data_IF_035849404526
#
_entry.id   IF_035849404526
#
_cell.length_a   1.000
_cell.length_b   1.000
_cell.length_c   1.000
_cell.angle_alpha   90.00
_cell.angle_beta   90.00
_cell.angle_gamma   90.00
#
_symmetry.space_group_name_H-M   'P 1'
#
loop_
_entity.id
_entity.type
_entity.pdbx_description
1 polymer ?
#
# COMPACT_ATOMS: atom_id res chain seq x y z
N UNK A 1 -46.28 -78.06 4.89
CA UNK A 1 -46.75 -78.43 3.88
C UNK A 1 -46.82 -78.42 2.46
N UNK A 2 -45.80 -78.59 1.76
CA UNK A 2 -45.73 -77.97 0.33
C UNK A 2 -44.97 -76.74 0.27
N UNK A 3 -43.01 -76.90 0.13
CA UNK A 3 -42.52 -75.82 -0.81
C UNK A 3 -43.14 -75.83 -2.34
N UNK A 4 -42.44 -75.23 -2.70
CA UNK A 4 -41.82 -75.11 -4.14
C UNK A 4 -41.37 -73.55 -4.63
N UNK A 5 -39.56 -74.03 -4.92
CA UNK A 5 -38.76 -73.10 -5.74
C UNK A 5 -39.30 -72.29 -6.94
N UNK A 6 -39.15 -71.80 -7.57
CA UNK A 6 -37.68 -71.03 -8.29
C UNK A 6 -37.50 -69.37 -8.82
N UNK A 7 -36.84 -69.20 -8.39
CA UNK A 7 -35.74 -68.09 -9.15
C UNK A 7 -36.70 -66.89 -10.29
N UNK A 8 -36.14 -65.94 -9.55
CA UNK A 8 -35.58 -64.49 -10.35
C UNK A 8 -36.57 -63.39 -11.21
N UNK A 9 -36.59 -62.34 -11.27
CA UNK A 9 -36.46 -61.29 -12.29
C UNK A 9 -35.82 -60.24 -11.27
N UNK A 10 -35.09 -59.80 -11.96
CA UNK A 10 -34.21 -58.24 -11.82
C UNK A 10 -35.15 -57.27 -12.24
N UNK A 11 -35.18 -55.71 -12.16
CA UNK A 11 -35.56 -54.78 -11.97
C UNK A 11 -34.66 -53.44 -12.24
N UNK A 12 -34.18 -53.18 -13.24
CA UNK A 12 -33.50 -52.21 -13.53
C UNK A 12 -34.09 -51.33 -14.37
N UNK A 13 -34.40 -49.82 -14.00
CA UNK A 13 -35.09 -49.01 -15.56
C UNK A 13 -34.05 -48.35 -15.55
N UNK A 14 -33.81 -48.53 -16.90
CA UNK A 14 -33.17 -47.83 -17.62
C UNK A 14 -33.88 -47.03 -18.72
N UNK A 15 -33.68 -45.61 -18.61
CA UNK A 15 -34.13 -44.43 -20.00
C UNK A 15 -32.61 -44.02 -20.65
N UNK A 16 -33.18 -44.25 -21.80
CA UNK A 16 -31.98 -43.84 -23.08
C UNK A 16 -31.93 -42.83 -23.46
N UNK A 17 -30.91 -42.36 -24.12
CA UNK A 17 -30.31 -41.16 -24.23
C UNK A 17 -30.94 -41.03 -26.18
N UNK A 18 -31.23 -40.02 -26.57
CA UNK A 18 -31.37 -39.95 -28.30
C UNK A 18 -31.30 -38.52 -28.50
N UNK A 19 -30.01 -38.64 -29.78
CA UNK A 19 -30.27 -37.05 -30.54
C UNK A 19 -31.12 -36.71 -31.35
N UNK A 20 -31.39 -36.07 -32.05
CA UNK A 20 -31.47 -35.81 -33.64
C UNK A 20 -31.32 -34.52 -34.39
N UNK A 21 -30.74 -33.74 -34.89
CA UNK A 21 -30.72 -32.78 -35.64
C UNK A 21 -31.50 -32.31 -36.81
N UNK A 22 -31.69 -30.75 -36.79
CA UNK A 22 -32.30 -30.24 -37.99
C UNK A 22 -32.34 -29.22 -38.05
N UNK A 23 -31.35 -29.15 -39.42
CA UNK A 23 -31.18 -27.55 -40.21
C UNK A 23 -32.27 -27.31 -41.16
N UNK A 24 -32.34 -26.08 -41.91
CA UNK A 24 -33.12 -25.25 -42.71
C UNK A 24 -34.76 -24.95 -41.82
N UNK A 25 -34.56 -23.71 -42.15
CA UNK A 25 -35.22 -22.54 -43.53
C UNK A 25 -35.43 -21.17 -43.08
N UNK A 26 -34.98 -20.89 -44.29
CA UNK A 26 -35.02 -19.02 -44.15
C UNK A 26 -36.99 -18.75 -44.24
N UNK A 27 -37.13 -17.79 -43.49
CA UNK A 27 -37.75 -16.97 -43.82
C UNK A 27 -37.59 -15.95 -42.91
N UNK A 28 -37.49 -14.50 -43.97
CA UNK A 28 -37.45 -13.13 -43.94
C UNK A 28 -38.31 -12.99 -42.77
N UNK A 29 -38.06 -11.74 -41.95
CA UNK A 29 -39.17 -11.13 -41.20
C UNK A 29 -38.32 -9.30 -40.39
N UNK A 30 -38.81 -8.58 -41.25
CA UNK A 30 -38.14 -7.58 -40.56
C UNK A 30 -38.72 -7.10 -39.49
N UNK A 31 -37.60 -6.71 -38.41
CA UNK A 31 -38.15 -6.37 -36.98
C UNK A 31 -37.37 -5.05 -36.98
N UNK A 32 -37.94 -4.09 -36.99
CA UNK A 32 -37.29 -2.66 -36.26
C UNK A 32 -36.88 -2.87 -35.27
N UNK A 33 -35.59 -2.00 -35.35
CA UNK A 33 -34.59 -1.52 -34.02
C UNK A 33 -35.11 -0.43 -33.56
N UNK A 34 -35.62 -0.41 -32.70
CA UNK A 34 -35.85 1.22 -31.71
C UNK A 34 -34.01 1.41 -31.34
N UNK A 35 -34.16 2.58 -31.01
CA UNK A 35 -32.71 3.20 -30.86
C UNK A 35 -32.01 2.97 -29.09
N UNK A 36 -31.50 2.08 -28.76
CA UNK A 36 -31.08 2.01 -27.62
C UNK A 36 -30.59 1.15 -26.61
N UNK A 37 -29.09 0.98 -27.65
CA UNK A 37 -28.09 0.20 -27.02
C UNK A 37 -26.54 0.56 -27.83
N UNK A 38 -26.29 1.48 -27.71
CA UNK A 38 -24.39 1.89 -27.41
C UNK A 38 -24.40 1.08 -27.26
N UNK A 39 -23.57 -0.14 -28.18
CA UNK A 39 -22.47 -0.83 -27.37
C UNK A 39 -21.21 0.14 -27.12
N UNK A 40 -20.92 -0.96 -25.91
CA UNK A 40 -20.27 -0.23 -24.57
C UNK A 40 -19.06 -0.06 -25.84
N UNK A 41 -17.93 0.92 -26.75
CA UNK A 41 -16.63 0.89 -27.00
C UNK A 41 -15.79 0.77 -25.95
N UNK A 42 -16.11 -0.46 -25.34
CA UNK A 42 -14.68 -1.42 -24.55
C UNK A 42 -13.53 -0.27 -24.62
N UNK A 43 -13.43 0.51 -23.83
CA UNK A 43 -12.15 1.43 -23.93
C UNK A 43 -10.76 0.88 -23.48
N UNK A 44 -10.15 0.11 -25.01
CA UNK A 44 -9.33 -0.47 -24.98
C UNK A 44 -7.84 0.60 -24.28
N UNK A 45 -7.80 0.25 -23.60
CA UNK A 45 -6.19 1.01 -22.92
C UNK A 45 -5.16 1.28 -23.62
N UNK A 46 -4.77 2.35 -23.99
CA UNK A 46 -3.99 2.29 -25.65
C UNK A 46 -2.19 1.54 -24.99
N UNK A 47 -2.24 0.78 -25.39
CA UNK A 47 -0.85 -0.41 -25.53
C UNK A 47 -0.03 0.70 -25.19
N UNK A 48 0.97 0.83 -24.33
CA UNK A 48 2.07 1.41 -23.96
C UNK A 48 3.11 1.12 -24.71
N UNK A 49 3.91 1.85 -25.76
CA UNK A 49 4.87 1.24 -26.45
C UNK A 49 6.63 0.87 -25.72
N UNK A 50 7.37 0.60 -26.50
CA UNK A 50 8.51 0.60 -25.76
C UNK A 50 9.24 1.75 -25.50
N UNK A 51 8.57 3.07 -25.84
CA UNK A 51 9.28 3.91 -25.41
C UNK A 51 8.29 5.25 -24.49
N UNK A 52 7.37 4.29 -23.86
CA UNK A 52 6.54 4.83 -23.10
C UNK A 52 5.36 5.74 -23.64
N UNK A 53 5.38 5.55 -24.86
CA UNK A 53 4.30 6.55 -26.05
C UNK A 53 2.65 5.65 -26.02
N UNK A 54 1.87 6.25 -26.64
CA UNK A 54 0.39 5.92 -27.52
C UNK A 54 0.89 4.92 -28.67
N UNK A 55 0.33 3.63 -28.52
CA UNK A 55 0.53 2.54 -29.58
C UNK A 55 -0.55 2.74 -30.51
N UNK A 56 -0.35 2.52 -31.46
CA UNK A 56 -1.97 2.83 -32.74
C UNK A 56 -1.56 1.72 -33.78
N UNK A 57 -2.56 1.28 -34.59
CA UNK A 57 -2.23 0.90 -35.76
C UNK A 57 -2.87 1.87 -36.43
N UNK A 58 -2.02 1.63 -37.82
CA UNK A 58 -2.42 2.55 -38.92
C UNK A 58 -1.98 2.14 -40.57
N UNK A 59 -2.67 1.66 -41.03
CA UNK A 59 -2.47 1.33 -42.40
C UNK A 59 -1.69 0.11 -42.69
N UNK A 60 -1.65 -1.12 -41.83
CA UNK A 60 -0.71 -1.96 -41.65
C UNK A 60 0.39 -1.87 -40.96
N UNK A 61 0.50 -0.54 -40.29
CA UNK A 61 1.74 -0.26 -39.32
C UNK A 61 1.31 0.19 -38.16
N UNK A 62 2.40 -0.06 -36.92
CA UNK A 62 2.05 0.40 -35.58
C UNK A 62 2.94 1.36 -35.19
N UNK A 63 2.53 2.26 -34.68
CA UNK A 63 3.03 3.78 -34.16
C UNK A 63 2.86 3.87 -33.11
N UNK A 64 4.37 4.26 -32.46
CA UNK A 64 3.71 4.74 -31.15
C UNK A 64 4.21 6.26 -31.16
N UNK A 65 3.68 7.21 -30.80
CA UNK A 65 3.79 8.56 -29.98
C UNK A 65 3.81 8.73 -29.03
N UNK A 66 5.37 9.23 -28.72
CA UNK A 66 5.52 9.36 -27.37
C UNK A 66 5.57 11.41 -27.64
N UNK A 67 5.24 11.49 -26.36
CA UNK A 67 4.89 13.49 -26.24
C UNK A 67 5.43 13.36 -24.93
N UNK A 68 6.58 14.02 -25.09
CA UNK A 68 7.75 14.98 -23.93
C UNK A 68 7.29 16.22 -23.53
N UNK A 69 7.95 16.58 -22.14
CA UNK A 69 8.22 18.45 -22.21
C UNK A 69 8.70 19.17 -23.63
N UNK A 70 9.91 18.07 -23.77
CA UNK A 70 11.05 18.60 -24.70
C UNK A 70 10.34 18.27 -26.63
N UNK A 71 9.40 17.39 -26.68
CA UNK A 71 8.66 17.92 -27.82
C UNK A 71 7.95 16.31 -28.51
N UNK A 72 7.69 16.04 -29.55
CA UNK A 72 6.78 14.98 -30.20
C UNK A 72 7.85 14.26 -30.89
N UNK A 73 7.52 12.52 -30.33
CA UNK A 73 8.16 11.75 -31.39
C UNK A 73 7.33 10.10 -31.93
N UNK A 74 7.74 9.95 -33.19
CA UNK A 74 6.78 8.44 -33.40
C UNK A 74 8.04 8.11 -34.00
N UNK A 75 7.80 6.35 -33.70
CA UNK A 75 8.08 5.71 -33.62
C UNK A 75 7.16 4.22 -34.84
N UNK A 76 8.08 3.31 -35.76
CA UNK A 76 7.40 2.39 -36.06
C UNK A 76 7.73 1.34 -36.25
N UNK A 77 6.51 0.77 -36.35
CA UNK A 77 6.55 -1.11 -36.09
C UNK A 77 5.99 -1.41 -37.10
N UNK A 78 6.37 -3.01 -37.52
CA UNK A 78 6.00 -3.58 -38.57
C UNK A 78 4.96 -4.77 -37.41
N UNK A 79 4.18 -5.63 -38.39
CA UNK A 79 3.29 -6.29 -37.73
C UNK A 79 3.89 -7.52 -36.48
N UNK A 80 5.29 -7.97 -36.99
CA UNK A 80 6.11 -8.44 -35.83
C UNK A 80 6.72 -7.55 -34.98
N UNK A 81 6.68 -6.33 -35.05
CA UNK A 81 6.80 -5.51 -33.75
C UNK A 81 8.27 -5.05 -34.26
N UNK A 82 9.13 -5.20 -35.46
CA UNK A 82 10.35 -5.14 -35.69
C UNK A 82 9.92 -2.92 -35.95
N UNK A 83 11.41 -2.96 -35.51
CA UNK A 83 11.29 -0.82 -35.91
C UNK A 83 11.25 -1.29 -37.62
N UNK A 84 11.00 -0.06 -38.15
CA UNK A 84 10.61 0.36 -39.52
C UNK A 84 11.58 2.26 -39.71
N UNK A 85 12.38 2.04 -40.44
CA UNK A 85 13.37 3.36 -41.03
C UNK A 85 11.99 3.97 -41.25
N UNK A 86 12.57 5.03 -40.84
CA UNK A 86 12.09 6.51 -41.02
C UNK A 86 12.62 7.33 -41.84
N UNK A 87 13.69 7.29 -42.36
CA UNK A 87 14.59 8.44 -42.98
C UNK A 87 14.18 9.36 -44.15
N UNK A 88 13.20 8.77 -44.90
CA UNK A 88 12.53 9.28 -45.93
C UNK A 88 11.17 9.63 -45.15
N UNK A 89 10.50 9.34 -44.04
CA UNK A 89 9.62 9.90 -43.83
C UNK A 89 9.50 11.11 -43.38
N UNK A 90 8.75 11.83 -43.79
CA UNK A 90 8.34 12.87 -43.06
C UNK A 90 6.73 13.96 -42.60
N UNK A 91 6.24 14.61 -41.99
CA UNK A 91 5.47 14.68 -41.58
C UNK A 91 4.86 16.00 -40.88
N UNK A 92 4.16 16.38 -40.74
CA UNK A 92 3.46 17.45 -39.70
C UNK A 92 2.47 17.03 -38.70
N UNK A 93 2.53 17.47 -37.31
CA UNK A 93 1.50 17.57 -36.10
C UNK A 93 1.41 19.04 -36.06
N UNK A 94 -0.21 18.77 -36.16
CA UNK A 94 -0.82 20.22 -35.69
C UNK A 94 -1.32 19.33 -34.16
N UNK A 95 -1.03 20.37 -33.37
CA UNK A 95 -1.21 20.35 -31.80
C UNK A 95 -2.47 21.22 -31.44
N UNK A 96 -3.10 20.78 -30.52
CA UNK A 96 -4.58 21.67 -30.00
C UNK A 96 -4.11 21.44 -28.57
N UNK A 97 -4.16 22.27 -27.51
CA UNK A 97 -3.86 22.51 -26.18
C UNK A 97 -5.59 21.84 -25.61
N UNK A 98 -6.41 21.51 -24.71
CA UNK A 98 -7.60 21.46 -24.40
C UNK A 98 -8.01 23.11 -23.75
N UNK A 99 -9.44 23.13 -24.18
CA UNK A 99 -9.60 24.71 -23.97
C UNK A 99 -9.12 25.95 -24.46
N UNK A 100 -8.06 25.54 -25.56
CA UNK A 100 -7.60 26.61 -26.46
C UNK A 100 -8.41 26.11 -28.16
N UNK A 101 -8.53 27.50 -28.79
CA UNK A 101 -9.16 26.96 -30.19
C UNK A 101 -7.67 27.47 -31.23
N UNK A 102 -6.53 27.82 -31.07
CA UNK A 102 -5.41 27.71 -31.75
C UNK A 102 -4.73 26.55 -31.47
N UNK A 103 -4.48 26.25 -32.81
CA UNK A 103 -3.76 25.58 -33.82
C UNK A 103 -2.16 25.37 -33.51
N UNK A 104 -0.99 25.06 -33.50
CA UNK A 104 -0.07 24.90 -33.53
C UNK A 104 0.52 24.04 -34.43
N UNK A 105 1.50 24.37 -35.67
CA UNK A 105 1.46 22.81 -36.28
C UNK A 105 3.40 23.20 -36.06
N UNK A 106 4.28 21.50 -36.36
CA UNK A 106 5.21 21.02 -35.84
C UNK A 106 5.53 20.20 -36.95
N UNK A 107 6.67 20.42 -37.96
CA UNK A 107 7.35 19.82 -39.08
C UNK A 107 7.91 18.12 -38.08
N UNK A 108 7.70 17.38 -38.73
CA UNK A 108 7.92 15.59 -38.02
C UNK A 108 9.20 15.62 -39.00
N UNK A 109 10.22 15.38 -38.71
CA UNK A 109 11.67 15.13 -39.31
C UNK A 109 12.38 13.82 -38.67
N UNK A 110 13.21 13.41 -39.61
CA UNK A 110 13.89 11.94 -38.94
C UNK A 110 15.16 12.78 -37.89
N UNK A 111 15.43 11.71 -36.70
CA UNK A 111 16.30 12.06 -35.86
C UNK A 111 17.32 11.45 -36.29
N UNK A 112 17.55 10.17 -37.12
CA UNK A 112 18.70 9.50 -37.47
C UNK A 112 18.76 8.60 -36.40
N UNK A 113 17.86 8.42 -35.73
CA UNK A 113 17.76 7.13 -34.65
C UNK A 113 16.60 6.03 -34.85
N UNK A 114 15.87 6.32 -35.50
CA UNK A 114 14.74 6.13 -36.48
C UNK A 114 13.33 6.58 -35.83
N UNK A 115 13.19 7.33 -35.60
CA UNK A 115 12.15 8.56 -35.02
C UNK A 115 11.87 9.46 -35.47
N UNK A 116 10.68 10.10 -35.98
CA UNK A 116 9.91 11.06 -36.79
C UNK A 116 10.02 12.16 -35.74
N UNK A 117 10.74 13.55 -35.20
CA UNK A 117 10.65 13.89 -34.07
C UNK A 117 10.30 15.31 -34.66
N UNK A 118 9.36 16.35 -33.80
CA UNK A 118 9.16 17.59 -33.18
C UNK A 118 9.85 18.33 -32.24
N UNK A 119 10.95 18.52 -32.00
CA UNK A 119 11.68 19.37 -31.58
C UNK A 119 10.76 20.33 -30.64
N UNK A 120 10.24 20.88 -29.50
CA UNK A 120 9.42 21.66 -29.23
C UNK A 120 8.98 21.71 -27.44
N UNK A 121 9.29 23.16 -26.87
CA UNK A 121 9.03 23.05 -25.62
C UNK A 121 7.91 22.95 -25.48
N UNK A 122 7.43 21.91 -24.87
CA UNK A 122 6.29 21.34 -24.16
C UNK A 122 5.81 21.67 -22.67
N UNK A 123 6.98 22.33 -22.12
CA UNK A 123 7.03 22.81 -20.53
C UNK A 123 5.97 23.21 -20.21
N UNK A 124 5.44 24.66 -20.39
CA UNK A 124 4.60 25.87 -20.32
C UNK A 124 2.97 25.02 -20.91
N UNK A 125 2.69 23.80 -21.03
CA UNK A 125 1.48 23.03 -20.98
C UNK A 125 1.23 21.87 -20.58
N UNK A 126 2.97 21.26 -19.60
CA UNK A 126 2.86 20.38 -19.20
C UNK A 126 1.51 19.76 -18.05
N UNK A 127 1.10 18.84 -18.07
CA UNK A 127 0.09 18.31 -17.33
C UNK A 127 -1.33 18.69 -17.62
N UNK A 128 -1.35 19.08 -19.08
CA UNK A 128 -2.36 19.55 -19.80
C UNK A 128 -2.65 17.98 -20.81
N UNK A 129 -4.20 18.21 -21.27
CA UNK A 129 -4.28 17.46 -22.46
C UNK A 129 -3.96 18.30 -23.51
N UNK A 130 -3.49 17.43 -24.78
CA UNK A 130 -3.28 18.03 -26.19
C UNK A 130 -4.39 16.91 -26.81
N UNK A 131 -4.22 17.50 -28.00
CA UNK A 131 -5.13 17.27 -29.23
C UNK A 131 -4.07 17.16 -29.89
N UNK A 132 -3.44 16.13 -31.20
CA UNK A 132 -2.74 15.84 -31.95
C UNK A 132 -3.05 15.10 -33.45
N UNK A 133 -3.16 15.90 -34.24
CA UNK A 133 -3.42 15.89 -35.68
C UNK A 133 -2.25 15.50 -36.54
N UNK A 134 -1.89 14.08 -36.72
CA UNK A 134 -0.73 14.01 -37.36
C UNK A 134 -1.27 13.91 -38.75
N UNK A 135 0.32 14.03 -39.64
CA UNK A 135 0.20 13.48 -41.17
C UNK A 135 1.59 13.23 -41.34
N UNK A 136 1.79 12.47 -42.19
CA UNK A 136 2.90 11.41 -42.78
C UNK A 136 3.00 11.59 -43.81
N UNK A 137 3.86 11.24 -45.05
CA UNK A 137 4.51 10.95 -46.08
C UNK A 137 5.91 9.92 -45.78
N UNK A 138 6.05 9.23 -47.19
CA UNK A 138 7.56 8.66 -46.97
C UNK A 138 7.34 7.67 -46.62
N UNK A 139 6.67 6.88 -45.68
CA UNK A 139 6.89 5.79 -44.53
C UNK A 139 7.04 4.50 -45.48
N UNK A 140 7.91 3.82 -46.06
CA UNK A 140 7.92 2.66 -47.20
C UNK A 140 7.31 1.45 -46.64
N UNK A 141 6.57 1.78 -45.42
CA UNK A 141 5.62 0.48 -45.30
C UNK A 141 4.23 0.72 -45.44
N UNK A 142 3.68 1.99 -45.65
CA UNK A 142 2.53 2.67 -45.80
C UNK A 142 2.76 2.99 -47.10
N UNK A 143 2.24 2.27 -48.09
CA UNK A 143 2.41 2.09 -49.44
C UNK A 143 1.89 3.59 -49.73
N UNK A 144 2.57 4.25 -50.57
CA UNK A 144 2.57 5.37 -51.23
C UNK A 144 1.71 6.38 -50.76
N UNK A 145 0.69 6.26 -50.23
CA UNK A 145 -0.85 6.67 -48.90
C UNK A 145 -0.69 7.34 -47.62
N UNK A 146 0.26 8.79 -48.02
CA UNK A 146 0.06 8.80 -46.45
C UNK A 146 -0.75 8.65 -45.43
N UNK A 147 -0.24 8.28 -44.01
CA UNK A 147 -0.79 8.45 -43.06
C UNK A 147 -1.14 9.59 -42.60
N UNK A 148 -2.44 9.61 -42.07
CA UNK A 148 -3.50 10.19 -41.24
C UNK A 148 -4.03 10.10 -39.83
N UNK A 149 -3.45 10.51 -38.76
CA UNK A 149 -4.60 10.39 -37.62
C UNK A 149 -4.37 11.52 -36.60
N UNK A 150 -5.96 11.30 -35.95
CA UNK A 150 -5.81 12.62 -34.39
C UNK A 150 -5.90 11.08 -33.49
N UNK A 151 -5.15 11.89 -32.33
CA UNK A 151 -5.05 11.48 -30.70
C UNK A 151 -5.08 12.71 -29.72
N UNK A 152 -5.34 11.91 -28.69
CA UNK A 152 -5.59 13.21 -26.99
C UNK A 152 -4.50 12.33 -26.73
N UNK A 153 -3.26 12.99 -26.00
CA UNK A 153 -2.34 13.07 -25.48
C UNK A 153 -2.02 13.44 -24.12
N UNK A 154 -1.09 12.98 -22.99
CA UNK A 154 -0.91 14.27 -22.10
C UNK A 154 0.15 14.40 -22.25
N UNK A 155 0.80 15.59 -21.68
CA UNK A 155 2.11 16.30 -21.75
C UNK A 155 2.49 15.97 -20.05
N UNK A 156 3.33 15.04 -20.51
CA UNK A 156 3.92 14.78 -18.61
C UNK A 156 4.36 16.13 -18.13
N UNK A 157 3.75 16.24 -16.74
CA UNK A 157 3.91 17.03 -15.83
C UNK A 157 5.51 17.12 -15.13
N UNK A 158 5.87 18.08 -15.36
CA UNK A 158 7.44 18.11 -14.93
C UNK A 158 7.46 17.93 -13.28
N UNK A 159 8.85 17.57 -12.95
CA UNK A 159 9.62 16.76 -11.41
C UNK A 159 8.26 18.34 -10.50
N UNK A 160 9.12 18.92 -10.66
CA UNK A 160 8.91 20.21 -10.32
C UNK A 160 7.10 20.76 -10.04
N UNK A 161 6.28 20.14 -10.83
CA UNK A 161 4.53 20.18 -10.43
C UNK A 161 4.06 18.93 -9.94
N UNK A 162 5.11 17.57 -10.27
CA UNK A 162 4.44 16.13 -9.56
C UNK A 162 5.11 16.61 -8.31
N UNK A 163 6.21 17.18 -7.79
CA UNK A 163 5.88 17.61 -6.29
C UNK A 163 5.48 18.48 -5.65
N UNK A 164 5.03 19.12 -6.00
CA UNK A 164 4.18 20.30 -5.70
C UNK A 164 2.59 19.74 -5.71
N UNK A 165 2.64 19.01 -6.14
CA UNK A 165 1.05 17.99 -6.59
C UNK A 165 1.31 16.83 -5.40
N UNK A 166 2.15 16.14 -4.57
CA UNK A 166 2.19 15.53 -4.17
C UNK A 166 2.84 16.50 -2.75
N UNK A 167 2.86 17.07 -2.46
CA UNK A 167 3.11 18.46 -1.52
C UNK A 167 1.88 18.60 -0.93
N UNK A 168 1.67 19.18 -1.84
CA UNK A 168 -0.50 19.69 -1.97
C UNK A 168 -0.93 18.24 -1.20
N UNK A 169 -1.06 17.13 -1.51
CA UNK A 169 -1.81 15.51 -1.09
C UNK A 169 -1.63 15.68 0.35
N UNK A 170 -0.06 16.01 0.58
CA UNK A 170 0.90 15.62 1.69
C UNK A 170 -0.35 16.36 2.56
N UNK A 171 0.46 17.61 2.38
CA UNK A 171 -0.12 18.98 3.23
C UNK A 171 0.87 19.28 4.61
N UNK A 172 1.05 17.47 5.66
CA UNK A 172 1.44 17.69 6.93
C UNK A 172 2.89 16.91 6.57
N UNK A 173 4.06 17.58 7.68
CA UNK A 173 5.42 16.83 8.00
C UNK A 173 4.99 15.60 8.47
N UNK A 174 5.27 14.50 7.82
CA UNK A 174 5.03 13.50 9.34
C UNK A 174 6.08 13.16 10.05
N UNK A 175 7.42 13.84 10.26
CA UNK A 175 7.76 13.67 11.16
C UNK A 175 6.92 14.86 12.36
N UNK A 176 7.19 16.04 11.69
CA UNK A 176 6.86 17.21 12.84
C UNK A 176 5.61 17.55 13.25
N UNK A 177 4.65 16.91 12.21
CA UNK A 177 3.54 17.58 12.26
C UNK A 177 3.11 18.72 12.02
N UNK A 178 3.75 19.33 11.28
CA UNK A 178 3.66 21.25 10.87
C UNK A 178 3.28 20.94 9.33
N UNK A 179 2.28 21.89 8.95
CA UNK A 179 2.18 22.41 7.69
C UNK A 179 3.39 22.36 6.64
N UNK A 180 3.46 21.49 5.46
CA UNK A 180 5.11 21.61 4.38
C UNK A 180 4.71 23.04 4.01
N UNK A 181 5.66 24.05 4.20
CA UNK A 181 5.88 25.00 4.00
C UNK A 181 6.19 25.91 5.13
N UNK A 182 5.87 25.78 6.67
CA UNK A 182 5.85 26.28 7.20
C UNK A 182 6.94 26.58 7.97
N UNK A 183 8.22 25.85 7.25
CA UNK A 183 9.61 26.10 7.77
C UNK A 183 10.42 26.24 6.56
N UNK A 184 10.24 26.29 5.66
CA UNK A 184 10.63 26.89 3.95
C UNK A 184 10.03 25.58 3.28
N UNK A 185 10.81 25.71 1.62
CA UNK A 185 10.36 24.20 0.77
C UNK A 185 10.69 23.33 1.51
N UNK A 186 9.89 22.61 0.92
CA UNK A 186 10.21 20.44 1.25
C UNK A 186 10.63 19.93 0.98
N UNK A 187 11.54 19.33 1.75
CA UNK A 187 12.39 18.58 0.80
C UNK A 187 11.76 16.80 0.79
N UNK A 188 12.22 16.42 -0.70
CA UNK A 188 11.43 15.11 -0.44
C UNK A 188 12.58 14.36 0.03
N UNK A 189 12.50 13.07 0.35
CA UNK A 189 13.00 11.83 1.18
C UNK A 189 12.79 10.63 0.30
N UNK A 190 13.48 9.58 -0.52
CA UNK A 190 12.87 8.46 -1.10
C UNK A 190 12.95 7.93 0.05
N UNK A 191 11.40 7.11 0.16
CA UNK A 191 11.28 5.75 1.01
C UNK A 191 10.78 4.36 0.11
N UNK A 192 11.80 3.56 0.13
CA UNK A 192 11.83 2.49 -1.00
C UNK A 192 10.92 2.94 -2.57
N UNK A 193 11.30 4.11 -3.22
CA UNK A 193 10.86 4.16 -4.20
C UNK A 193 9.54 5.29 -4.31
N UNK A 194 9.24 5.78 -2.80
CA UNK A 194 8.11 6.38 -2.45
C UNK A 194 8.40 7.87 -1.77
N UNK A 195 8.32 9.05 -2.46
CA UNK A 195 8.53 9.88 -2.14
C UNK A 195 7.68 10.42 -1.03
N UNK A 196 8.60 11.15 0.40
CA UNK A 196 8.00 11.15 1.25
C UNK A 196 8.82 12.78 1.87
N UNK A 197 7.44 13.92 1.60
CA UNK A 197 8.26 15.18 1.68
C UNK A 197 8.21 15.54 3.29
N UNK A 198 9.25 16.50 3.35
CA UNK A 198 9.58 16.77 5.28
C UNK A 198 9.61 18.44 5.21
N UNK A 199 9.22 19.14 6.43
CA UNK A 199 9.47 20.20 6.87
C UNK A 199 11.27 20.88 6.51
N UNK A 200 12.09 19.96 7.23
CA UNK A 200 13.63 20.77 7.12
C UNK A 200 14.48 19.24 7.62
N UNK A 201 15.92 19.91 7.20
CA UNK A 201 16.96 18.64 7.59
C UNK A 201 17.13 17.71 8.98
N UNK A 202 16.32 18.11 9.72
CA UNK A 202 16.22 17.39 10.54
C UNK A 202 15.38 16.34 10.86
N UNK A 203 13.96 16.67 10.00
CA UNK A 203 13.14 15.75 9.63
C UNK A 203 13.84 14.43 8.53
N UNK A 204 14.20 15.23 7.66
CA UNK A 204 15.33 13.95 6.78
C UNK A 204 15.80 13.00 7.65
N UNK A 205 16.98 13.51 8.89
CA UNK A 205 17.38 12.43 9.51
C UNK A 205 16.43 11.15 10.54
N UNK A 206 15.50 11.91 10.31
CA UNK A 206 14.57 10.85 11.06
C UNK A 206 13.55 10.23 10.77
N UNK A 207 13.23 10.69 9.36
CA UNK A 207 13.00 9.63 7.90
C UNK A 207 14.18 8.80 7.86
N UNK A 208 15.05 9.30 7.49
CA UNK A 208 16.13 8.06 6.98
C UNK A 208 16.39 7.02 8.09
N UNK A 209 16.57 7.28 9.63
CA UNK A 209 16.52 6.69 10.38
C UNK A 209 15.49 5.36 10.98
N UNK A 210 14.28 5.79 10.63
CA UNK A 210 12.99 4.85 10.59
C UNK A 210 12.13 4.98 9.54
N UNK A 211 13.22 4.53 7.84
CA UNK A 211 12.20 4.72 7.08
C UNK A 211 10.53 4.32 6.97
N UNK A 212 10.32 3.02 7.22
CA UNK A 212 9.04 2.29 7.57
C UNK A 212 8.27 2.95 8.50
N UNK A 213 8.57 3.59 9.85
CA UNK A 213 7.87 4.56 10.78
C UNK A 213 7.06 5.53 9.66
N UNK A 214 7.61 6.02 8.46
CA UNK A 214 6.76 7.54 7.90
C UNK A 214 6.58 7.01 6.42
N UNK A 215 7.09 5.84 5.66
CA UNK A 215 6.73 5.20 4.69
C UNK A 215 4.94 5.79 4.39
N UNK A 216 4.23 5.50 5.51
CA UNK A 216 2.69 5.50 4.73
C UNK A 216 2.31 6.91 5.41
N UNK A 217 3.00 8.08 5.09
CA UNK A 217 2.53 9.39 5.72
C UNK A 217 2.24 9.43 7.00
N UNK A 218 1.26 10.58 7.72
CA UNK A 218 0.79 11.07 9.08
C UNK A 218 -0.61 10.79 8.88
N UNK A 219 -1.04 9.94 9.91
CA UNK A 219 -2.75 9.56 9.93
C UNK A 219 -3.39 11.05 9.90
N UNK A 220 -4.06 11.13 9.53
CA UNK A 220 -5.62 12.94 9.52
C UNK A 220 -5.60 12.36 10.86
N UNK A 221 -6.19 13.60 11.71
CA UNK A 221 -6.20 14.03 13.10
C UNK A 221 -7.52 14.74 13.02
N UNK A 222 -8.62 14.52 13.10
CA UNK A 222 -9.93 15.75 13.81
C UNK A 222 -10.15 15.50 14.92
N UNK A 223 -10.75 15.98 15.70
CA UNK A 223 -10.82 16.63 17.06
C UNK A 223 -12.86 17.20 16.90
N UNK A 224 -13.25 16.62 17.76
CA UNK A 224 -14.35 16.41 17.82
C UNK A 224 -14.98 16.36 19.26
N UNK A 225 -16.26 16.87 19.69
CA UNK A 225 -16.73 16.35 21.33
C UNK A 225 -17.13 14.88 20.59
N UNK A 226 -17.30 14.11 21.88
CA UNK A 226 -17.89 12.84 22.05
C UNK A 226 -19.18 13.04 21.95
N UNK A 227 -20.09 12.09 21.58
CA UNK A 227 -21.84 11.76 21.38
C UNK A 227 -21.93 10.37 22.31
N UNK A 228 -23.20 10.30 22.73
CA UNK A 228 -23.77 9.17 23.31
C UNK A 228 -23.54 7.81 22.10
N UNK A 229 -23.63 7.92 21.04
CA UNK A 229 -23.05 6.90 19.99
C UNK A 229 -21.68 6.21 20.56
N UNK A 230 -20.40 7.26 21.45
CA UNK A 230 -19.70 7.06 21.26
C UNK A 230 -19.29 6.00 23.04
N UNK A 231 -20.18 6.03 23.70
CA UNK A 231 -20.19 5.51 25.24
C UNK A 231 -19.78 4.49 25.28
N UNK A 232 -19.89 3.38 24.56
CA UNK A 232 -19.45 2.35 24.57
C UNK A 232 -17.76 1.84 24.49
N UNK A 233 -17.62 2.94 23.35
CA UNK A 233 -16.08 2.93 23.37
C UNK A 233 -15.68 3.62 24.29
N UNK A 234 -15.84 4.87 24.77
CA UNK A 234 -15.47 4.97 26.40
C UNK A 234 -14.88 4.58 27.33
N UNK A 235 -16.38 3.71 27.51
CA UNK A 235 -16.45 2.74 28.58
C UNK A 235 -15.03 1.45 28.24
N UNK A 236 -15.19 1.41 26.82
CA UNK A 236 -14.17 0.34 26.76
C UNK A 236 -12.79 0.60 27.21
N UNK A 237 -12.27 2.02 26.67
CA UNK A 237 -11.54 2.84 26.73
C UNK A 237 -11.00 2.93 28.47
N UNK A 238 -11.91 2.97 28.99
CA UNK A 238 -11.93 3.59 30.15
C UNK A 238 -10.96 4.82 30.80
N UNK A 239 -10.05 4.64 30.47
CA UNK A 239 -8.89 5.94 30.86
C UNK A 239 -8.56 6.79 29.43
N UNK A 240 -7.40 7.86 30.08
CA UNK A 240 -7.09 8.86 28.93
C UNK A 240 -6.06 8.19 28.74
N UNK A 241 -5.11 7.86 27.87
CA UNK A 241 -3.96 7.59 27.17
C UNK A 241 -2.95 8.36 27.07
N UNK A 242 -3.20 9.74 27.44
CA UNK A 242 -2.22 10.91 27.71
C UNK A 242 -2.07 11.06 29.25
N UNK A 243 -3.32 10.85 29.96
CA UNK A 243 -2.77 11.18 31.60
C UNK A 243 -3.06 10.32 32.69
N UNK A 244 -3.67 8.76 32.00
CA UNK A 244 -4.22 7.62 32.84
C UNK A 244 -4.85 8.02 33.91
N UNK A 245 -5.62 9.19 33.56
CA UNK A 245 -6.79 9.52 34.61
C UNK A 245 -8.46 8.92 33.75
N UNK A 246 -9.47 8.56 34.33
CA UNK A 246 -10.95 7.83 34.08
C UNK A 246 -11.40 8.54 33.14
N UNK A 247 -11.94 8.73 32.01
CA UNK A 247 -12.67 9.08 30.96
C UNK A 247 -13.88 9.85 31.76
N UNK A 248 -14.65 10.85 31.72
CA UNK A 248 -15.11 11.45 32.57
C UNK A 248 -15.20 12.26 33.70
N UNK A 249 -14.01 12.22 34.18
CA UNK A 249 -13.77 12.90 35.59
C UNK A 249 -13.43 14.35 35.16
N UNK A 250 -13.42 14.94 34.14
CA UNK A 250 -13.07 16.35 33.78
C UNK A 250 -13.80 16.88 32.79
N UNK A 251 -15.20 16.21 33.10
CA UNK A 251 -16.45 16.10 31.95
C UNK A 251 -16.71 15.51 30.71
N UNK A 252 -17.24 16.02 29.64
CA UNK A 252 -17.34 15.08 28.49
C UNK A 252 -16.28 14.86 27.71
N UNK A 253 -15.97 13.97 27.72
CA UNK A 253 -14.63 13.42 26.77
C UNK A 253 -14.50 13.67 25.44
N UNK A 254 -13.05 14.27 24.97
CA UNK A 254 -12.74 14.64 23.47
C UNK A 254 -12.86 13.23 23.09
N UNK A 255 -13.27 13.48 21.84
CA UNK A 255 -13.16 12.60 20.68
C UNK A 255 -11.75 13.02 19.51
N UNK A 256 -10.63 12.27 19.34
CA UNK A 256 -9.86 12.45 18.38
C UNK A 256 -10.04 11.40 17.66
N UNK A 257 -9.98 11.59 16.26
CA UNK A 257 -9.76 10.26 15.33
C UNK A 257 -8.46 10.46 14.91
N UNK A 258 -7.84 9.53 14.53
CA UNK A 258 -6.51 8.89 14.42
C UNK A 258 -6.95 8.09 13.19
N UNK A 259 -6.67 8.70 11.75
CA UNK A 259 -7.54 7.78 10.38
C UNK A 259 -8.54 7.37 11.07
N UNK A 260 -9.06 6.26 10.92
CA UNK A 260 -10.40 5.68 11.45
C UNK A 260 -10.30 5.46 12.92
N UNK A 261 -9.45 5.80 13.59
CA UNK A 261 -9.68 5.12 15.06
C UNK A 261 -9.84 5.94 15.61
N UNK A 262 -10.95 6.25 17.04
CA UNK A 262 -11.11 7.24 17.79
C UNK A 262 -10.37 6.90 19.10
N UNK A 263 -9.58 7.87 19.65
CA UNK A 263 -8.97 8.04 21.26
C UNK A 263 -10.07 9.13 21.99
N UNK A 264 -10.52 8.61 22.86
CA UNK A 264 -11.19 9.53 23.73
C UNK A 264 -10.00 10.25 24.91
N UNK A 265 -9.78 11.72 25.33
CA UNK A 265 -9.52 12.65 25.79
C UNK A 265 -10.20 12.69 27.10
N UNK A 266 -9.45 13.16 28.54
CA UNK A 266 -10.36 13.71 29.38
C UNK A 266 -10.30 14.91 29.08
N UNK A 267 -9.86 15.86 28.82
CA UNK A 267 -9.65 17.37 28.10
C UNK A 267 -9.06 17.46 26.54
N UNK A 268 -9.36 19.05 26.49
CA UNK A 268 -8.79 19.20 25.24
C UNK A 268 -7.47 19.70 25.29
N UNK A 269 -6.99 19.82 26.58
CA UNK A 269 -5.36 19.62 26.87
C UNK A 269 -4.51 18.81 26.21
N UNK A 270 -5.01 17.69 26.45
CA UNK A 270 -4.24 16.68 25.79
C UNK A 270 -4.52 16.25 24.29
N UNK A 271 -5.00 17.08 23.36
CA UNK A 271 -5.03 16.53 22.09
C UNK A 271 -3.86 16.92 20.94
N UNK A 272 -2.91 18.18 21.93
CA UNK A 272 -1.32 18.50 21.01
C UNK A 272 -0.66 17.04 21.39
N UNK A 273 -0.58 16.48 22.18
CA UNK A 273 0.50 15.44 22.61
C UNK A 273 -0.21 14.03 21.38
N UNK A 274 -1.67 14.01 21.45
CA UNK A 274 -2.00 13.26 20.38
C UNK A 274 -1.58 13.67 18.82
N UNK A 275 -1.95 14.74 18.67
CA UNK A 275 -1.26 15.40 17.64
C UNK A 275 0.21 15.04 17.42
N UNK A 276 0.94 15.72 18.42
CA UNK A 276 2.52 14.95 18.19
C UNK A 276 3.26 13.86 17.90
N UNK A 277 2.42 12.89 18.70
CA UNK A 277 2.65 11.43 18.42
C UNK A 277 1.69 10.54 18.23
N UNK A 278 0.77 10.40 17.32
CA UNK A 278 -0.27 10.01 16.70
C UNK A 278 -0.71 8.40 17.06
N UNK A 279 0.70 7.85 16.51
CA UNK A 279 0.85 5.94 16.56
C UNK A 279 1.30 5.71 17.76
N UNK A 280 1.97 6.44 18.98
CA UNK A 280 2.29 5.93 20.13
C UNK A 280 0.66 6.07 21.28
N UNK A 281 -0.35 7.19 20.65
CA UNK A 281 -1.42 6.91 21.10
C UNK A 281 -2.56 5.86 20.95
N UNK A 282 -2.00 5.85 19.89
CA UNK A 282 -2.97 4.39 18.94
C UNK A 282 -2.36 3.21 19.22
N UNK A 283 -1.00 3.15 19.95
CA UNK A 283 -0.87 1.68 20.18
C UNK A 283 -1.21 1.86 21.88
N UNK A 284 -1.44 2.79 22.62
CA UNK A 284 -1.99 3.19 23.95
C UNK A 284 -3.02 2.59 23.91
N UNK A 285 -4.43 2.86 23.03
CA UNK A 285 -5.35 2.64 23.42
C UNK A 285 -5.70 1.29 21.70
N UNK A 286 -5.08 0.98 21.29
CA UNK A 286 -5.50 -0.18 20.49
C UNK A 286 -3.94 -1.35 20.14
N UNK A 287 -3.12 -1.05 20.77
CA UNK A 287 -2.07 -1.69 20.51
C UNK A 287 -2.50 -3.04 21.32
N UNK A 288 -2.34 -4.20 21.25
CA UNK A 288 -2.39 -5.47 21.78
C UNK A 288 -1.64 -5.70 22.78
N UNK A 289 -2.01 -4.98 24.45
CA UNK A 289 -1.82 -4.74 25.46
C UNK A 289 -2.01 -3.29 26.18
N UNK A 290 -3.11 -2.69 25.29
CA UNK A 290 -3.55 -1.41 26.05
C UNK A 290 -4.91 -1.49 26.43
N UNK A 291 -4.89 -2.47 27.89
CA UNK A 291 -6.17 -2.28 28.86
C UNK A 291 -5.55 -2.79 30.00
N UNK A 292 -5.36 -1.93 30.63
CA UNK A 292 -4.96 -2.16 31.63
C UNK A 292 -3.65 -2.47 32.15
N UNK A 293 -2.36 -1.77 33.59
CA UNK A 293 -1.92 -2.29 33.87
C UNK A 293 -2.77 -3.81 35.14
N UNK A 294 -1.93 -4.68 34.56
CA UNK A 294 -2.90 -6.52 35.10
C UNK A 294 -3.44 -7.31 33.84
N UNK A 295 -3.14 -7.97 33.21
CA UNK A 295 -3.24 -9.54 32.86
C UNK A 295 -2.47 -9.72 31.50
N UNK A 296 -1.95 -10.76 31.57
CA UNK A 296 -0.43 -11.31 31.14
C UNK A 296 -0.23 -11.44 29.78
N UNK A 297 0.75 -10.37 29.23
CA UNK A 297 1.71 -10.63 28.02
C UNK A 297 1.94 -12.18 28.01
N UNK A 298 1.49 -13.38 26.68
CA UNK A 298 2.18 -14.64 27.21
C UNK A 298 3.16 -14.77 25.93
N UNK A 299 3.84 -16.18 26.70
CA UNK A 299 5.05 -16.23 25.59
C UNK A 299 4.74 -17.75 25.51
N UNK A 300 5.08 -18.46 24.20
CA UNK A 300 4.54 -19.70 24.22
C UNK A 300 5.83 -20.94 24.91
N UNK A 301 5.17 -21.97 25.11
CA UNK A 301 5.92 -23.30 25.95
C UNK A 301 6.67 -23.96 24.68
N UNK A 302 6.69 -23.80 23.11
CA UNK A 302 6.92 -24.75 22.32
C UNK A 302 7.88 -24.40 21.63
N UNK A 303 9.10 -23.56 22.56
CA UNK A 303 10.25 -23.37 22.13
C UNK A 303 11.14 -24.72 22.55
N UNK A 304 12.44 -25.16 21.92
CA UNK A 304 13.04 -25.96 21.70
C UNK A 304 13.59 -26.60 22.92
N UNK A 305 13.02 -27.23 24.02
CA UNK A 305 13.77 -27.66 25.11
C UNK A 305 15.57 -27.98 25.46
N UNK A 306 16.21 -27.62 26.07
CA UNK A 306 17.45 -27.95 26.55
C UNK A 306 17.65 -28.64 27.32
N UNK A 307 16.52 -28.38 28.39
CA UNK A 307 16.98 -29.37 29.47
C UNK A 307 15.31 -29.48 30.01
N UNK A 308 14.61 -30.03 30.94
CA UNK A 308 13.32 -29.96 31.79
C UNK A 308 12.97 -28.72 31.79
N UNK A 309 12.14 -28.34 31.48
CA UNK A 309 11.89 -26.62 31.88
C UNK A 309 12.65 -25.39 31.77
N UNK A 310 13.55 -26.20 30.83
CA UNK A 310 14.47 -25.02 30.14
C UNK A 310 14.53 -24.66 28.92
N UNK A 311 14.27 -23.89 28.24
CA UNK A 311 13.88 -23.91 26.95
C UNK A 311 14.96 -22.66 26.22
N UNK A 312 14.98 -22.97 24.60
CA UNK A 312 15.65 -21.45 24.64
C UNK A 312 14.80 -20.54 24.06
N UNK A 313 15.19 -19.37 23.89
CA UNK A 313 14.26 -18.46 23.60
C UNK A 313 14.03 -18.00 21.71
N UNK A 314 13.03 -17.65 21.97
CA UNK A 314 12.40 -17.10 20.39
C UNK A 314 11.82 -16.11 20.16
N UNK A 315 11.87 -15.60 18.65
CA UNK A 315 11.90 -14.30 18.35
C UNK A 315 10.53 -13.47 19.63
N UNK A 316 9.33 -13.80 19.74
CA UNK A 316 8.23 -13.77 20.61
C UNK A 316 8.81 -13.21 21.85
N UNK A 317 10.23 -13.64 22.62
CA UNK A 317 10.60 -13.06 23.64
C UNK A 317 11.87 -12.09 23.94
N UNK A 318 12.19 -11.51 22.24
CA UNK A 318 12.72 -10.17 22.48
C UNK A 318 12.35 -9.19 23.20
N UNK A 319 11.34 -8.49 23.04
CA UNK A 319 10.93 -7.72 24.14
C UNK A 319 10.83 -8.08 25.42
N UNK A 320 10.87 -9.56 26.01
CA UNK A 320 10.46 -9.45 27.55
C UNK A 320 12.16 -9.37 27.84
N UNK A 321 13.06 -9.74 26.76
CA UNK A 321 14.82 -9.87 27.40
C UNK A 321 15.07 -8.87 27.07
N UNK A 322 14.79 -8.07 26.37
CA UNK A 322 14.79 -6.55 26.33
C UNK A 322 14.16 -5.73 27.80
N UNK A 323 13.68 -5.69 28.23
CA UNK A 323 12.97 -4.83 29.28
C UNK A 323 13.89 -6.19 30.48
N UNK A 324 13.80 -7.30 31.04
CA UNK A 324 14.77 -7.60 32.14
C UNK A 324 16.01 -7.16 32.09
N UNK A 325 16.99 -7.34 30.77
CA UNK A 325 18.42 -7.31 30.74
C UNK A 325 19.14 -7.84 31.35
N UNK A 326 18.93 -8.10 32.73
CA UNK A 326 19.84 -9.24 33.74
C UNK A 326 19.30 -10.56 34.03
N UNK A 327 20.52 -11.45 34.32
CA UNK A 327 19.40 -12.64 35.20
C UNK A 327 19.17 -12.06 36.84
N UNK A 328 17.97 -12.52 37.07
CA UNK A 328 17.65 -12.41 38.52
C UNK A 328 18.56 -13.52 39.26
N UNK A 329 19.35 -14.20 39.16
CA UNK A 329 20.14 -14.95 40.21
C UNK A 329 21.26 -14.71 39.82
N UNK A 330 21.69 -14.14 39.11
CA UNK A 330 23.38 -14.18 39.07
C UNK A 330 23.58 -12.59 38.73
N UNK A 331 22.74 -11.62 38.58
CA UNK A 331 22.71 -10.32 38.40
C UNK A 331 23.57 -9.55 36.88
N UNK A 332 24.13 -11.06 36.23
CA UNK A 332 24.89 -10.69 35.04
C UNK A 332 23.72 -10.24 33.60
N UNK A 333 24.62 -9.60 32.59
CA UNK A 333 23.39 -9.30 31.58
C UNK A 333 23.39 -11.30 30.86
N UNK A 334 21.92 -10.95 30.51
CA UNK A 334 21.39 -12.15 29.97
C UNK A 334 22.49 -12.62 28.87
N UNK A 335 23.51 -12.03 28.05
CA UNK A 335 24.09 -12.58 27.09
C UNK A 335 25.49 -12.80 27.50
N UNK A 336 25.44 -12.85 28.79
CA UNK A 336 27.06 -12.65 29.36
C UNK A 336 27.48 -14.30 29.63
N UNK A 337 26.88 -14.82 29.45
CA UNK A 337 27.33 -16.71 30.32
C UNK A 337 26.57 -17.63 29.18
N UNK A 338 26.62 -17.22 27.78
CA UNK A 338 25.98 -18.37 26.66
C UNK A 338 24.30 -18.12 26.65
N UNK A 339 23.60 -17.45 27.34
CA UNK A 339 21.85 -17.17 27.05
C UNK A 339 21.90 -16.22 26.20
N UNK A 340 20.59 -15.93 26.18
CA UNK A 340 19.50 -15.83 27.19
C UNK A 340 18.52 -17.42 26.77
N UNK A 341 18.11 -17.79 27.88
CA UNK A 341 17.54 -19.01 28.27
C UNK A 341 16.32 -18.82 28.87
N UNK A 342 15.31 -19.29 28.19
CA UNK A 342 13.69 -19.27 29.31
C UNK A 342 13.73 -20.42 30.28
N UNK A 343 12.93 -19.91 30.92
CA UNK A 343 12.58 -20.94 32.28
C UNK A 343 11.11 -20.76 32.57
N UNK A 344 10.97 -21.92 32.71
CA UNK A 344 8.97 -21.71 33.25
C UNK A 344 9.46 -21.24 35.05
N UNK A 345 8.46 -20.68 35.72
CA UNK A 345 8.14 -19.98 36.68
C UNK A 345 7.19 -19.82 37.44
N UNK A 346 6.38 -21.08 37.53
CA UNK A 346 4.86 -20.88 37.88
C UNK A 346 3.75 -20.31 36.96
N UNK A 347 4.28 -20.98 35.65
CA UNK A 347 3.39 -20.56 34.51
C UNK A 347 3.63 -19.23 34.10
N UNK A 348 5.09 -18.64 34.79
CA UNK A 348 5.62 -17.19 33.96
C UNK A 348 6.86 -17.37 33.44
N UNK A 349 7.31 -16.86 32.49
CA UNK A 349 8.98 -16.74 31.90
C UNK A 349 9.47 -15.94 32.43
N UNK A 350 10.74 -16.45 32.87
CA UNK A 350 11.89 -15.59 33.45
C UNK A 350 13.12 -15.93 32.53
N UNK A 351 13.91 -14.96 32.24
CA UNK A 351 15.03 -15.38 31.48
C UNK A 351 16.26 -15.52 32.44
N UNK A 352 17.51 -16.14 31.56
CA UNK A 352 18.11 -16.57 32.31
C UNK A 352 19.66 -16.20 31.66
N UNK A 353 20.92 -16.13 32.26
CA UNK A 353 22.19 -16.20 31.21
C UNK A 353 22.61 -17.29 30.89
N UNK A 354 22.38 -18.47 31.84
CA UNK A 354 22.57 -19.74 31.93
C UNK A 354 22.58 -21.07 32.50
N UNK A 355 21.70 -21.74 31.78
CA UNK A 355 21.17 -22.97 32.20
C UNK A 355 20.99 -23.69 33.53
N UNK A 356 22.12 -23.39 34.28
CA UNK A 356 22.44 -23.35 35.66
C UNK A 356 22.20 -22.74 36.58
N UNK A 357 21.29 -21.55 36.31
CA UNK A 357 20.74 -20.57 37.27
C UNK A 357 18.82 -21.29 37.35
N UNK A 358 18.62 -22.07 36.53
CA UNK A 358 16.95 -22.69 36.11
C UNK A 358 16.73 -23.22 37.53
N UNK A 359 17.85 -24.33 38.13
CA UNK A 359 17.38 -25.22 39.74
C UNK A 359 17.37 -24.27 41.03
N UNK A 360 17.66 -23.15 40.88
CA UNK A 360 17.47 -22.21 41.45
C UNK A 360 15.96 -21.70 41.57
N UNK A 361 15.30 -20.91 40.08
CA UNK A 361 14.08 -20.50 40.09
C UNK A 361 13.03 -21.93 39.98
N UNK A 362 13.32 -22.79 40.14
CA UNK A 362 12.39 -23.84 40.09
C UNK A 362 11.94 -24.35 41.34
N UNK A 363 13.37 -23.58 42.38
CA UNK A 363 13.01 -24.30 44.05
C UNK A 363 12.34 -23.03 44.66
N UNK A 364 12.42 -21.75 44.29
CA UNK A 364 11.67 -20.58 44.35
C UNK A 364 10.77 -19.66 43.47
N UNK A 365 10.43 -20.16 42.65
CA UNK A 365 9.74 -19.42 41.53
C UNK A 365 9.36 -18.01 41.89
N UNK A 366 8.74 -18.32 42.52
CA UNK A 366 7.37 -16.62 43.40
C UNK A 366 8.79 -15.72 44.47
N UNK A 367 10.18 -15.95 44.68
CA UNK A 367 10.84 -15.55 44.95
C UNK A 367 11.53 -14.61 43.60
N UNK A 368 11.73 -15.05 42.76
CA UNK A 368 12.90 -14.51 41.58
C UNK A 368 11.61 -13.45 40.92
N UNK A 369 10.08 -14.04 40.81
CA UNK A 369 9.15 -13.22 40.29
C UNK A 369 8.88 -12.01 41.03
N UNK A 370 9.09 -11.83 42.24
CA UNK A 370 9.18 -10.83 42.93
C UNK A 370 10.22 -10.06 42.97
N UNK A 371 11.90 -10.26 42.84
CA UNK A 371 12.47 -9.64 42.31
C UNK A 371 12.65 -8.92 40.96
N UNK A 372 11.93 -9.74 39.91
CA UNK A 372 11.77 -8.93 38.79
C UNK A 372 10.83 -7.62 38.87
N UNK A 373 9.14 -7.80 39.76
CA UNK A 373 8.85 -7.14 40.18
C UNK A 373 9.36 -5.68 40.75
N UNK A 374 10.10 -6.24 41.76
CA UNK A 374 10.96 -4.99 42.00
C UNK A 374 11.89 -4.26 41.10
N UNK A 375 11.95 -4.65 40.26
CA UNK A 375 12.78 -3.88 39.19
C UNK A 375 11.96 -3.23 38.05
N UNK A 376 10.51 -3.83 38.00
CA UNK A 376 9.94 -2.99 37.46
C UNK A 376 9.82 -3.73 35.69
N UNK A 377 10.47 -5.27 36.10
CA UNK A 377 10.27 -6.20 34.95
C UNK A 377 9.29 -7.22 35.31
N UNK A 378 7.97 -7.08 34.33
CA UNK A 378 6.82 -7.92 34.19
C UNK A 378 7.45 -9.28 33.12
N UNK A 379 7.22 -10.95 34.23
CA UNK A 379 7.49 -11.76 33.57
C UNK A 379 5.70 -11.94 32.50
N UNK A 380 6.23 -12.35 31.35
CA UNK A 380 5.08 -13.06 30.80
C UNK A 380 4.72 -14.18 30.84
N UNK A 381 3.22 -14.54 30.89
CA UNK A 381 2.78 -15.98 31.18
C UNK A 381 3.52 -16.98 30.09
N UNK A 382 3.75 -17.96 30.64
CA UNK A 382 4.23 -19.24 29.34
C UNK A 382 2.76 -19.99 29.53
N UNK A 383 2.58 -19.54 27.62
CA UNK A 383 1.06 -20.72 27.71
C UNK A 383 1.87 -22.08 26.92
#
# INVERSE_FOLDING_TARGET
>A
MKTKFTIAALIAIIFPTLAFAQTSHEAQGHSHTMPGQVTAVERAQPLSGPHGGSLRQAEGVQLETVVATGGIALFFYDRAGKTISVDQGRGAASVRVEGNAKRYRYDLLPDGKGALVAPVNLSVIAGRQIEIDVQLVGIPAVGGQGVKFQEIAMVPANELQLATAAISRQKICPVSGKPLGSMGDPVAVDVNGQQVFVCCAGCVAAVKSNPAKYASGRPEITVTTSTQADAALIAKQAKCPVMDEPLGSMGDPVKVMVGDKPIFLCCKGCVKKVQAEPAKYLALVYGEGSGGKGEPTSVSANSEQVRPGIFKVSVEDAPYIAAQKRCPVMDEPLDAMGGPYKVNANGQAIYICCPGCAKKIAAEPGKYLAILAQQGVQSPVMK
#
